data_IF_354489501179
#
_entry.id   IF_354489501179
#
_cell.length_a   1.000
_cell.length_b   1.000
_cell.length_c   1.000
_cell.angle_alpha   90.00
_cell.angle_beta   90.00
_cell.angle_gamma   90.00
#
_symmetry.space_group_name_H-M   'P 1'
#
loop_
_entity.id
_entity.type
_entity.pdbx_description
1 polymer ?
#
# COMPACT_ATOMS: atom_id res chain seq x y z
N UNK A 1 15.85 -11.28 7.40
CA UNK A 1 15.21 -10.36 7.57
C UNK A 1 14.20 -10.85 6.29
N UNK A 2 13.35 -10.66 6.35
CA UNK A 2 11.98 -11.00 5.48
C UNK A 2 11.94 -10.02 3.96
N UNK A 3 12.55 -10.46 3.04
CA UNK A 3 12.88 -9.60 1.92
C UNK A 3 11.01 -9.22 1.51
N UNK A 4 11.04 -7.78 0.97
CA UNK A 4 9.41 -7.76 0.53
C UNK A 4 9.78 -7.90 -1.07
N UNK A 5 9.03 -8.97 -1.87
CA UNK A 5 8.80 -8.79 -3.18
C UNK A 5 8.29 -7.93 -3.93
N UNK A 6 8.39 -7.87 -4.90
CA UNK A 6 7.58 -7.47 -6.22
C UNK A 6 6.12 -7.43 -6.15
N UNK A 7 5.55 -8.93 -5.99
CA UNK A 7 4.39 -9.47 -5.64
C UNK A 7 3.78 -8.93 -4.51
N UNK A 8 4.45 -8.63 -3.57
CA UNK A 8 3.85 -7.96 -2.17
C UNK A 8 3.66 -6.91 -2.65
N UNK A 9 4.95 -6.08 -3.04
CA UNK A 9 4.39 -4.48 -2.93
C UNK A 9 2.91 -4.03 -3.93
N UNK A 10 2.84 -4.93 -4.77
CA UNK A 10 1.70 -5.02 -6.11
C UNK A 10 0.38 -4.98 -4.52
N UNK A 11 0.27 -6.35 -4.66
CA UNK A 11 -0.73 -6.46 -3.17
C UNK A 11 -1.09 -5.35 -2.39
N UNK A 12 0.28 -4.87 -1.62
CA UNK A 12 -0.34 -3.65 -0.83
C UNK A 12 -0.75 -2.64 -1.47
N UNK A 13 -0.34 -2.34 -2.79
CA UNK A 13 -0.27 -1.53 -3.59
C UNK A 13 -1.96 -1.62 -3.85
N UNK A 14 -2.22 -3.00 -4.47
CA UNK A 14 -3.83 -2.88 -4.68
C UNK A 14 -4.62 -2.54 -3.48
N UNK A 15 -4.48 -3.30 -2.30
CA UNK A 15 -5.14 -2.80 -1.25
C UNK A 15 -5.27 -1.43 -0.92
N UNK A 16 -4.29 -0.85 -0.89
CA UNK A 16 -4.23 0.83 -0.64
C UNK A 16 -5.25 1.10 -1.40
N UNK A 17 -5.37 1.38 -2.76
CA UNK A 17 -6.19 2.15 -3.43
C UNK A 17 -7.66 1.53 -3.00
N UNK A 18 -7.95 0.13 -2.87
CA UNK A 18 -9.32 0.08 -2.72
C UNK A 18 -9.41 0.45 -1.27
N UNK A 19 -8.91 0.53 -0.34
CA UNK A 19 -9.21 0.79 0.98
C UNK A 19 -9.44 2.31 1.22
N UNK A 20 -8.64 3.24 0.45
CA UNK A 20 -8.61 4.23 0.78
C UNK A 20 -9.21 4.92 -0.69
N UNK A 21 -10.22 4.46 -1.58
CA UNK A 21 -10.51 4.95 -2.71
C UNK A 21 -11.25 6.07 -2.65
N UNK A 22 -10.89 7.38 -3.52
CA UNK A 22 -11.77 8.60 -3.11
C UNK A 22 -10.94 9.71 -2.12
N UNK A 23 -10.17 8.80 -1.53
CA UNK A 23 -9.97 10.23 -0.48
C UNK A 23 -8.49 10.77 -0.47
N UNK A 24 -8.22 11.90 -0.25
CA UNK A 24 -7.21 12.85 -0.77
C UNK A 24 -5.93 12.11 1.10
N UNK A 25 -6.88 11.49 2.00
CA UNK A 25 -5.85 11.52 3.25
C UNK A 25 -5.99 9.98 3.58
N UNK A 26 -4.78 9.16 3.33
CA UNK A 26 -5.28 7.86 3.75
C UNK A 26 -4.54 7.76 5.15
N UNK A 27 -5.11 7.43 6.13
CA UNK A 27 -5.14 6.59 7.32
C UNK A 27 -5.90 6.33 8.01
N UNK A 28 -5.35 5.19 8.22
CA UNK A 28 -5.78 3.23 8.60
C UNK A 28 -4.59 2.22 8.16
N UNK A 29 -5.60 1.18 9.18
CA UNK A 29 -4.46 -0.54 8.94
C UNK A 29 -4.73 -0.82 7.72
N UNK A 30 -4.18 -1.28 7.00
CA UNK A 30 -4.18 -2.35 6.22
C UNK A 30 -3.61 -3.96 6.59
N UNK A 31 -4.46 -5.08 6.70
CA UNK A 31 -3.94 -6.43 7.32
C UNK A 31 -4.49 -7.55 6.10
N UNK A 32 -3.85 -8.09 6.30
CA UNK A 32 -3.73 -9.09 4.91
C UNK A 32 -3.14 -10.52 5.55
N UNK A 33 -3.48 -11.51 4.92
CA UNK A 33 -2.47 -12.83 4.95
C UNK A 33 -1.58 -12.81 3.40
N UNK A 34 -0.40 -12.79 3.72
CA UNK A 34 0.14 -13.11 2.01
C UNK A 34 0.74 -14.19 1.95
N UNK A 35 0.04 -15.08 0.73
CA UNK A 35 0.32 -16.89 0.99
C UNK A 35 0.17 -17.53 2.29
N UNK A 36 0.95 -18.53 2.27
CA UNK A 36 1.15 -19.53 3.88
C UNK A 36 2.31 -18.62 4.71
N UNK A 37 1.18 -18.57 5.89
CA UNK A 37 1.99 -18.11 7.03
C UNK A 37 2.81 -16.87 6.87
N UNK A 38 2.65 -16.02 6.32
CA UNK A 38 2.72 -14.43 6.25
C UNK A 38 1.93 -13.89 6.94
N UNK A 39 1.49 -12.97 7.90
CA UNK A 39 0.62 -12.36 8.16
C UNK A 39 1.51 -10.70 8.10
N UNK A 40 0.08 -10.11 7.17
CA UNK A 40 1.25 -8.60 6.64
C UNK A 40 0.14 -7.67 7.59
N UNK A 41 0.29 -6.53 7.95
CA UNK A 41 -0.16 -4.87 8.48
C UNK A 41 0.70 -4.00 8.15
N UNK A 42 0.21 -3.04 7.53
CA UNK A 42 0.66 -1.83 7.18
C UNK A 42 -0.18 -0.67 8.17
N UNK A 43 0.42 -0.15 8.93
CA UNK A 43 -0.07 1.14 9.68
C UNK A 43 0.25 2.25 8.49
N UNK A 44 -0.63 3.71 8.08
CA UNK A 44 -0.40 4.39 7.40
C UNK A 44 -0.87 5.51 7.46
N UNK A 45 -0.44 6.85 7.82
CA UNK A 45 -1.15 7.98 7.23
C UNK A 45 -0.46 8.62 6.48
N UNK A 46 -0.89 9.16 5.17
CA UNK A 46 -0.39 9.55 4.25
C UNK A 46 -1.07 10.89 3.03
N UNK A 47 -0.66 11.51 2.41
CA UNK A 47 -1.47 12.34 1.60
C UNK A 47 -1.62 11.74 0.27
N UNK A 48 -2.52 11.72 -0.38
CA UNK A 48 -3.02 10.82 -1.72
C UNK A 48 -2.97 12.25 -2.45
N UNK A 49 -2.20 12.49 -3.98
CA UNK A 49 -2.32 13.08 -4.64
C UNK A 49 -3.13 12.35 -6.15
N UNK A 50 -4.25 12.83 -6.91
CA UNK A 50 -4.53 12.15 -7.62
C UNK A 50 -5.16 13.13 -8.61
N UNK A 51 -4.91 12.53 -10.21
CA UNK A 51 -5.07 13.29 -11.01
C UNK A 51 -6.49 12.76 -11.79
N UNK A 52 -7.27 13.38 -12.80
CA UNK A 52 -7.89 12.89 -13.38
C UNK A 52 -7.77 12.84 -14.91
N UNK A 53 -8.08 11.28 -15.37
CA UNK A 53 -8.32 10.72 -16.49
C UNK A 53 -9.46 10.77 -17.30
N UNK A 54 -9.85 11.42 -18.56
CA UNK A 54 -10.80 10.89 -18.96
C UNK A 54 -10.49 10.00 -19.94
N UNK A 55 -12.03 9.01 -19.96
CA UNK A 55 -11.77 7.36 -20.91
C UNK A 55 -13.29 7.65 -21.36
N UNK A 56 -13.24 6.67 -22.31
CA UNK A 56 -14.43 6.78 -22.71
C UNK A 56 -15.92 6.29 -21.98
N UNK A 57 -16.05 5.86 -20.78
CA UNK A 57 -16.76 5.62 -20.14
C UNK A 57 -16.74 6.53 -19.24
N UNK A 58 -16.19 7.39 -19.53
CA UNK A 58 -16.08 8.29 -18.11
C UNK A 58 -15.46 8.64 -17.63
N UNK A 59 -14.87 9.70 -16.61
CA UNK A 59 -13.92 10.08 -15.65
C UNK A 59 -13.05 9.10 -14.83
N UNK A 60 -12.19 8.79 -14.44
CA UNK A 60 -11.27 8.24 -13.71
C UNK A 60 -10.23 8.76 -12.86
N UNK A 61 -10.38 8.44 -11.83
CA UNK A 61 -9.21 9.13 -10.75
C UNK A 61 -8.27 8.31 -10.29
N UNK A 62 -6.99 8.21 -10.76
CA UNK A 62 -6.19 7.95 -10.66
C UNK A 62 -5.19 8.53 -9.39
N UNK A 63 -4.28 7.99 -9.27
CA UNK A 63 -2.94 8.05 -7.98
C UNK A 63 -2.09 8.47 -8.61
N UNK A 64 -1.52 10.00 -8.74
CA UNK A 64 -0.43 10.05 -8.90
C UNK A 64 0.67 10.21 -8.01
N UNK A 65 0.74 10.39 -7.06
CA UNK A 65 1.18 10.09 -5.82
C UNK A 65 1.00 9.80 -4.39
N UNK A 66 1.66 9.70 -3.62
CA UNK A 66 1.50 9.31 -2.06
C UNK A 66 2.32 10.04 -1.19
N UNK A 67 2.40 10.63 -0.35
CA UNK A 67 3.20 11.37 0.48
C UNK A 67 3.13 10.93 1.82
N UNK A 68 4.46 9.81 2.82
CA UNK A 68 4.01 9.62 3.93
C UNK A 68 4.10 11.10 5.01
N UNK A 69 3.01 10.43 5.90
CA UNK A 69 3.01 11.50 7.05
C UNK A 69 4.42 10.56 8.46
N UNK A 70 3.75 9.02 8.75
CA UNK A 70 4.31 8.22 8.97
C UNK A 70 3.46 6.90 8.66
N UNK A 71 4.34 6.04 8.84
CA UNK A 71 3.67 4.66 8.24
C UNK A 71 4.65 3.28 9.22
N UNK A 72 4.21 2.10 9.19
CA UNK A 72 4.62 1.04 10.19
C UNK A 72 4.24 -0.13 9.26
N UNK A 73 5.31 -1.11 9.03
CA UNK A 73 4.65 -2.45 7.96
C UNK A 73 5.28 -3.21 8.63
N UNK A 74 4.68 -4.03 9.12
CA UNK A 74 5.11 -5.63 10.09
C UNK A 74 4.68 -6.87 9.31
N UNK A 75 5.63 -7.68 9.42
CA UNK A 75 5.51 -8.91 9.23
C UNK A 75 5.68 -9.86 10.09
N UNK A 76 4.44 -10.87 10.34
CA UNK A 76 4.15 -11.88 11.05
C UNK A 76 4.44 -13.12 10.71
N UNK A 77 5.07 -14.05 10.94
CA UNK A 77 5.40 -15.11 10.48
C UNK A 77 4.86 -16.55 11.85
N UNK A 78 5.27 -17.69 11.76
CA UNK A 78 4.32 -18.96 12.69
C UNK A 78 5.59 -18.21 13.90
N UNK A 79 6.57 -18.31 13.77
CA UNK A 79 7.71 -17.96 14.66
C UNK A 79 7.36 -17.02 15.51
N UNK A 80 6.59 -15.24 15.33
CA UNK A 80 6.01 -14.44 15.40
C UNK A 80 6.48 -13.01 14.55
N UNK A 81 7.02 -11.87 14.74
CA UNK A 81 6.76 -10.93 14.21
C UNK A 81 8.74 -10.97 13.41
N UNK A 82 9.13 -10.74 12.37
CA UNK A 82 10.10 -10.30 11.98
C UNK A 82 10.47 -9.04 11.14
N UNK A 83 12.00 -8.64 11.24
CA UNK A 83 12.12 -7.45 10.95
C UNK A 83 12.04 -7.75 9.10
N UNK A 84 11.18 -6.78 8.43
CA UNK A 84 11.80 -6.52 7.02
C UNK A 84 12.28 -5.41 6.16
N UNK A 85 12.29 -5.42 4.96
CA UNK A 85 12.88 -4.27 4.31
C UNK A 85 11.74 -3.32 3.14
N UNK A 86 10.39 -3.64 4.03
CA UNK A 86 9.55 -2.97 3.46
C UNK A 86 10.02 -0.97 3.43
N UNK A 87 9.87 -0.40 2.27
CA UNK A 87 10.13 1.15 2.14
C UNK A 87 8.50 1.55 1.35
N UNK A 88 7.95 2.59 2.53
CA UNK A 88 7.09 3.41 1.62
C UNK A 88 7.29 4.03 0.07
N UNK A 89 8.26 4.72 0.12
CA UNK A 89 9.24 5.12 -1.14
C UNK A 89 9.12 4.10 -2.20
N UNK A 90 9.30 3.27 -1.95
CA UNK A 90 9.25 2.20 -3.26
C UNK A 90 7.78 1.75 -3.54
N UNK A 91 6.73 1.74 -2.36
CA UNK A 91 5.49 1.53 -2.22
C UNK A 91 4.96 2.84 -3.16
N UNK A 92 5.12 3.67 -2.94
CA UNK A 92 4.82 5.22 -3.79
C UNK A 92 4.83 4.68 -5.59
N UNK A 93 5.82 3.97 -5.99
CA UNK A 93 6.16 3.85 -7.74
C UNK A 93 5.08 2.86 -7.68
N UNK A 94 4.50 1.90 -7.23
CA UNK A 94 3.56 0.75 -7.32
C UNK A 94 1.80 1.57 -7.21
N UNK A 95 1.85 2.29 -6.26
CA UNK A 95 0.70 3.28 -6.20
C UNK A 95 0.83 4.15 -7.34
N UNK A 96 1.45 4.71 -8.16
CA UNK A 96 1.33 5.25 -9.44
C UNK A 96 0.72 4.93 -10.36
N UNK A 97 -0.32 5.11 -11.12
CA UNK A 97 -0.94 4.54 -12.30
C UNK A 97 -0.65 5.36 -13.41
#
# INVERSE_FOLDING_TARGET
MYAISTKLYNEVAERFRSRFSGSDYASGVIEFDYGDHVWCRLVVSAIVYRRRERADDGDRWLISDAIPVWWEFHTTLDEGEVINDFSFNTLREYLKD
#
